data_IF_889062650275
#
_entry.id   IF_889062650275
#
_cell.length_a   1.000
_cell.length_b   1.000
_cell.length_c   1.000
_cell.angle_alpha   90.00
_cell.angle_beta   90.00
_cell.angle_gamma   90.00
#
_symmetry.space_group_name_H-M   'P 1'
#
loop_
_entity.id
_entity.type
_entity.pdbx_description
1 polymer ?
#
# COMPACT_ATOMS: atom_id res chain seq x y z
N UNK A 1 -5.09 8.96 8.00
CA UNK A 1 -6.75 8.77 8.26
C UNK A 1 -6.76 7.81 9.78
N UNK A 2 -5.86 6.85 10.10
CA UNK A 2 -6.08 6.25 11.30
C UNK A 2 -6.00 7.04 12.87
N UNK A 3 -5.13 8.37 12.50
CA UNK A 3 -5.22 9.21 13.53
C UNK A 3 -6.64 9.99 13.57
N UNK A 4 -6.58 10.67 12.60
CA UNK A 4 -8.58 11.51 12.53
C UNK A 4 -9.52 10.36 12.90
N UNK A 5 -9.69 9.00 12.60
CA UNK A 5 -10.46 8.09 13.18
C UNK A 5 -10.29 7.59 14.48
N UNK A 6 -9.32 7.27 14.72
CA UNK A 6 -9.39 7.08 16.60
C UNK A 6 -9.69 8.34 16.84
N UNK A 7 -9.54 9.86 16.87
CA UNK A 7 -9.75 10.67 17.59
C UNK A 7 -11.10 11.05 17.40
N UNK A 8 -11.63 10.83 16.36
CA UNK A 8 -13.50 10.98 16.58
C UNK A 8 -13.55 9.76 17.32
N UNK A 9 -13.46 8.88 17.54
CA UNK A 9 -13.90 7.36 18.69
C UNK A 9 -13.56 8.18 20.02
N UNK A 10 -12.28 8.52 20.10
CA UNK A 10 -12.03 9.13 21.53
C UNK A 10 -13.15 10.22 22.17
N UNK A 11 -13.22 11.16 20.77
CA UNK A 11 -13.97 12.18 21.16
C UNK A 11 -15.88 11.67 21.80
N UNK A 12 -16.43 10.76 21.36
CA UNK A 12 -17.29 9.85 22.03
C UNK A 12 -18.50 9.97 20.56
N UNK A 13 -17.57 10.65 19.13
CA UNK A 13 -18.26 10.41 18.27
C UNK A 13 -18.72 8.72 17.57
N UNK A 14 -20.13 8.60 17.26
CA UNK A 14 -20.83 7.52 16.57
C UNK A 14 -20.43 6.98 15.05
N UNK A 15 -20.21 8.30 14.37
CA UNK A 15 -20.22 8.32 13.26
C UNK A 15 -18.31 8.76 12.46
N UNK A 16 -18.20 7.84 11.36
CA UNK A 16 -16.82 7.80 10.64
C UNK A 16 -17.45 8.76 9.69
N UNK A 17 -16.32 9.03 9.13
CA UNK A 17 -17.03 10.03 7.99
C UNK A 17 -16.36 9.07 6.76
N UNK A 18 -16.96 8.71 5.72
CA UNK A 18 -15.77 8.02 4.87
C UNK A 18 -15.70 8.99 3.15
N UNK A 19 -14.40 9.00 2.65
CA UNK A 19 -14.56 9.94 1.29
C UNK A 19 -15.33 9.28 0.21
N UNK A 20 -14.67 8.36 0.06
CA UNK A 20 -16.01 7.42 -1.13
C UNK A 20 -15.68 5.69 -0.30
N UNK A 21 -16.59 4.70 -0.62
CA UNK A 21 -16.81 3.42 -0.16
C UNK A 21 -16.08 2.42 -0.69
N UNK A 22 -15.64 2.90 -2.19
CA UNK A 22 -14.94 2.19 -3.02
C UNK A 22 -13.76 2.00 -2.45
N UNK A 23 -13.07 3.18 -1.75
CA UNK A 23 -11.46 4.25 -1.58
C UNK A 23 -10.79 2.09 -1.05
N UNK A 24 -9.54 2.32 -1.35
CA UNK A 24 -8.66 1.47 -0.95
C UNK A 24 -7.61 2.04 -0.42
N UNK A 25 -6.60 0.67 0.41
CA UNK A 25 -5.18 1.64 0.55
C UNK A 25 -4.35 0.29 0.53
N UNK A 26 -3.16 0.18 0.58
CA UNK A 26 -2.31 -1.13 1.19
C UNK A 26 -1.67 -0.30 2.81
N UNK A 27 -1.77 -1.14 3.30
CA UNK A 27 -1.22 -1.28 4.27
C UNK A 27 0.58 -1.75 4.55
N UNK A 28 1.12 -0.79 4.93
CA UNK A 28 2.55 -0.92 5.68
C UNK A 28 2.93 -0.29 7.29
N UNK A 29 3.62 -0.91 8.04
CA UNK A 29 4.02 -0.70 9.09
C UNK A 29 5.38 -0.15 8.92
N UNK A 30 5.46 1.28 9.84
CA UNK A 30 6.97 1.68 10.17
C UNK A 30 8.07 0.53 10.24
N UNK A 31 8.24 -0.54 10.74
CA UNK A 31 8.75 -1.48 10.42
C UNK A 31 9.39 -2.14 9.33
N UNK A 32 8.17 -2.34 8.43
CA UNK A 32 7.86 -2.93 7.19
C UNK A 32 8.83 -2.19 6.03
N UNK A 33 8.19 -0.68 6.71
CA UNK A 33 8.95 0.57 5.84
C UNK A 33 10.49 0.79 5.50
N UNK A 34 11.03 0.41 6.72
CA UNK A 34 12.26 0.71 7.24
C UNK A 34 13.31 -0.25 6.63
N UNK A 35 12.30 -1.55 6.69
CA UNK A 35 12.96 -3.11 6.13
C UNK A 35 13.46 -2.80 4.39
N UNK A 36 12.39 -2.24 4.21
CA UNK A 36 12.54 -2.22 2.49
C UNK A 36 13.74 -1.34 2.14
N UNK A 37 13.28 -0.06 2.72
CA UNK A 37 15.02 0.92 2.71
C UNK A 37 15.91 0.16 3.02
N UNK A 38 16.19 -0.79 3.93
CA UNK A 38 17.57 -1.35 4.19
C UNK A 38 17.95 -2.09 3.34
N UNK A 39 17.06 -3.23 2.95
CA UNK A 39 16.70 -4.24 1.53
C UNK A 39 17.47 -3.28 0.28
N UNK A 40 16.49 -2.33 -0.46
CA UNK A 40 17.12 -1.53 -1.34
C UNK A 40 18.55 -1.17 -0.79
N UNK A 41 18.90 -0.48 -0.23
CA UNK A 41 20.28 -0.11 0.60
C UNK A 41 21.78 -0.97 0.43
N UNK A 42 21.07 -2.35 0.53
CA UNK A 42 22.08 -3.71 0.57
C UNK A 42 22.42 -4.11 -0.70
N UNK A 43 21.14 -4.13 -1.44
CA UNK A 43 21.03 -4.52 -3.02
C UNK A 43 21.08 -3.69 -4.21
N UNK A 44 20.41 -2.45 -3.95
CA UNK A 44 20.13 -1.43 -5.35
C UNK A 44 21.82 -1.88 -5.68
N UNK A 45 22.12 -1.48 -7.08
CA UNK A 45 23.35 -1.35 -8.13
C UNK A 45 22.94 0.18 -8.78
N UNK A 46 21.79 0.89 -8.63
CA UNK A 46 22.05 2.57 -8.98
C UNK A 46 20.58 2.40 -9.59
N UNK A 47 19.33 3.44 -9.17
CA UNK A 47 18.15 3.78 -10.20
C UNK A 47 17.19 2.42 -10.10
N UNK A 48 17.31 1.62 -9.10
CA UNK A 48 16.26 0.52 -9.34
C UNK A 48 14.95 1.22 -8.25
N UNK A 49 13.93 1.03 -8.60
CA UNK A 49 12.57 0.82 -7.93
C UNK A 49 12.35 -0.10 -6.68
N UNK A 50 12.45 -0.22 -5.39
CA UNK A 50 11.82 -1.25 -4.97
C UNK A 50 10.82 -0.71 -4.41
N UNK A 51 9.76 -1.88 -4.53
CA UNK A 51 8.31 -1.71 -4.10
C UNK A 51 7.58 -3.46 -3.07
N UNK A 52 7.33 -3.18 -2.19
CA UNK A 52 6.97 -4.40 -1.33
C UNK A 52 5.93 -4.79 -1.71
N UNK A 53 5.31 -6.03 -1.69
CA UNK A 53 4.43 -6.95 -1.57
C UNK A 53 3.52 -6.55 -0.35
N UNK A 54 2.61 -6.06 -0.10
CA UNK A 54 2.12 -5.47 0.56
C UNK A 54 0.25 -5.80 0.54
N UNK A 55 -0.14 -6.33 1.79
CA UNK A 55 -1.53 -6.34 1.60
C UNK A 55 -2.38 -4.80 1.72
N UNK A 56 -3.68 -4.86 1.14
CA UNK A 56 -4.91 -3.99 0.81
C UNK A 56 -6.25 -4.01 1.85
N UNK A 57 -6.75 -3.05 2.06
CA UNK A 57 -7.69 -2.66 2.73
C UNK A 57 -8.78 -1.49 2.44
N UNK A 58 -9.88 -2.02 2.77
CA UNK A 58 -10.94 -1.53 2.39
C UNK A 58 -10.87 -0.15 3.42
N UNK A 59 -11.17 1.49 3.14
CA UNK A 59 -11.47 2.64 3.96
C UNK A 59 -12.58 2.25 5.25
N UNK A 60 -13.44 1.78 4.53
CA UNK A 60 -15.17 0.88 5.53
C UNK A 60 -14.61 0.28 6.76
N UNK A 61 -13.29 -1.04 6.13
CA UNK A 61 -12.84 -1.90 6.93
C UNK A 61 -12.24 -1.66 8.03
N UNK A 62 -11.23 -0.49 7.81
CA UNK A 62 -10.47 0.35 8.88
C UNK A 62 -11.50 1.14 9.96
N UNK A 63 -12.33 1.67 9.18
CA UNK A 63 -13.37 1.85 10.09
C UNK A 63 -14.25 1.60 11.05
N UNK A 64 -14.75 0.23 10.69
CA UNK A 64 -15.09 -0.55 11.50
C UNK A 64 -14.28 -1.23 12.45
N UNK A 65 -13.14 -1.72 11.71
CA UNK A 65 -11.87 -1.80 12.98
C UNK A 65 -11.57 -0.55 14.32
N UNK A 66 -11.95 0.34 13.96
CA UNK A 66 -11.06 1.56 14.94
C UNK A 66 -12.72 1.74 16.04
N UNK A 67 -13.95 1.92 14.99
CA UNK A 67 -15.12 1.67 15.72
C UNK A 67 -16.21 0.95 15.36
N UNK A 68 -16.43 -0.33 15.70
CA UNK A 68 -17.18 -1.07 15.79
C UNK A 68 -18.72 -0.91 15.13
N UNK A 69 -18.95 -0.70 14.30
CA UNK A 69 -20.75 -0.36 14.12
C UNK A 69 -20.68 1.25 14.18
N UNK A 70 -19.75 1.69 13.84
CA UNK A 70 -20.01 3.62 13.41
C UNK A 70 -21.23 3.78 12.27
N UNK A 71 -21.61 4.42 12.39
CA UNK A 71 -22.01 5.21 11.18
C UNK A 71 -21.33 5.76 10.02
N UNK A 72 -21.14 5.68 9.03
CA UNK A 72 -19.92 5.78 8.03
C UNK A 72 -20.42 6.94 7.02
N UNK A 73 -21.53 7.87 7.24
CA UNK A 73 -21.63 8.99 5.96
C UNK A 73 -20.60 9.07 5.17
N UNK A 74 -21.00 8.98 4.05
CA UNK A 74 -19.67 9.47 2.62
C UNK A 74 -19.97 11.29 2.62
N UNK A 75 -18.56 11.35 2.55
CA UNK A 75 -18.69 12.49 2.49
C UNK A 75 -17.94 13.58 1.16
N UNK A 76 -17.47 12.32 0.28
CA UNK A 76 -17.23 12.96 -1.52
C UNK A 76 -15.64 12.72 -0.94
N UNK A 77 -15.29 12.45 -2.40
CA UNK A 77 -13.80 12.60 -2.31
C UNK A 77 -13.43 13.97 -2.13
N UNK A 78 -12.23 13.99 -2.07
CA UNK A 78 -11.20 15.72 -1.43
C UNK A 78 -10.77 15.87 -3.30
N UNK A 79 -10.76 16.93 -3.69
CA UNK A 79 -9.66 16.91 -4.70
C UNK A 79 -8.19 16.51 -4.74
N UNK A 80 -7.80 15.80 -5.63
CA UNK A 80 -6.02 15.17 -5.46
C UNK A 80 -6.01 14.11 -4.84
N UNK A 81 -7.71 13.47 -4.11
CA UNK A 81 -7.15 12.25 -3.71
C UNK A 81 -7.82 11.09 -4.63
N UNK A 82 -6.96 9.87 -4.67
CA UNK A 82 -7.39 8.82 -5.63
C UNK A 82 -8.03 7.78 -4.65
N UNK A 83 -8.76 7.29 -5.72
CA UNK A 83 -10.24 5.58 -5.27
C UNK A 83 -8.72 4.76 -4.86
N UNK A 84 -8.04 4.16 -5.45
CA UNK A 84 -6.80 3.53 -4.85
C UNK A 84 -5.57 3.52 -5.61
N UNK A 85 -4.57 3.33 -4.96
CA UNK A 85 -3.14 3.32 -4.83
C UNK A 85 -2.30 2.57 -5.75
N UNK A 86 -1.43 3.11 -6.52
CA UNK A 86 -0.87 2.30 -7.55
C UNK A 86 0.20 2.33 -7.41
N UNK A 87 1.25 1.56 -6.83
CA UNK A 87 2.59 1.42 -6.38
C UNK A 87 3.58 0.76 -8.06
N UNK A 88 3.09 0.24 -8.62
CA UNK A 88 3.89 -0.51 -10.07
C UNK A 88 2.74 0.11 -11.23
N UNK A 89 2.89 1.19 -12.15
CA UNK A 89 2.42 1.36 -13.14
C UNK A 89 2.05 0.82 -14.53
N UNK A 90 0.67 0.51 -14.96
CA UNK A 90 1.28 -0.44 -16.25
C UNK A 90 2.17 0.40 -17.71
N UNK A 91 2.82 1.38 -17.55
CA UNK A 91 3.57 2.45 -17.51
C UNK A 91 5.40 1.73 -17.07
N UNK A 92 5.45 1.27 -16.64
CA UNK A 92 6.22 0.63 -15.77
C UNK A 92 6.63 -1.53 -15.68
N UNK A 93 5.30 -1.57 -16.27
CA UNK A 93 5.24 -2.93 -16.01
C UNK A 93 6.04 -3.63 -17.20
N UNK A 94 6.72 -3.00 -18.00
CA UNK A 94 7.51 -3.49 -19.15
C UNK A 94 9.50 -3.57 -18.69
N UNK A 95 9.65 -2.62 -17.59
CA UNK A 95 10.79 -3.04 -16.57
C UNK A 95 10.28 -3.64 -15.62
N UNK A 96 9.48 -4.06 -14.43
CA UNK A 96 9.23 -4.59 -13.36
C UNK A 96 9.60 -6.57 -13.63
N UNK A 97 9.91 -6.50 -12.40
CA UNK A 97 10.04 -7.72 -12.26
C UNK A 97 9.51 -8.17 -10.97
N UNK A 98 9.00 -9.19 -10.33
CA UNK A 98 8.18 -10.13 -9.53
C UNK A 98 9.36 -10.79 -8.36
N UNK A 99 9.89 -10.42 -7.61
CA UNK A 99 10.02 -11.06 -6.51
C UNK A 99 9.02 -11.55 -5.39
N UNK A 100 9.43 -12.78 -4.55
CA UNK A 100 8.44 -13.17 -3.22
C UNK A 100 7.90 -12.04 -2.64
N UNK A 101 8.63 -11.70 -1.86
CA UNK A 101 7.90 -10.56 -1.18
C UNK A 101 8.39 -8.42 -1.60
N UNK A 102 8.32 -8.68 -2.87
CA UNK A 102 8.75 -6.81 -3.38
C UNK A 102 8.45 -7.13 -4.94
N UNK A 103 8.83 -6.28 -5.62
CA UNK A 103 8.78 -5.65 -7.22
C UNK A 103 10.00 -4.69 -7.16
N UNK A 104 10.92 -4.83 -8.21
CA UNK A 104 11.92 -4.29 -8.49
C UNK A 104 11.16 -3.88 -9.98
N UNK A 105 11.56 -2.18 -10.09
CA UNK A 105 11.33 -1.60 -11.34
C UNK A 105 13.22 -1.11 -12.07
N UNK A 106 13.73 -1.97 -12.78
CA UNK A 106 14.60 -1.35 -13.42
C UNK A 106 14.48 0.06 -13.91
N UNK A 107 15.90 0.47 -13.65
CA UNK A 107 15.85 1.78 -14.90
C UNK A 107 15.96 1.95 -16.44
N UNK A 108 15.42 2.29 -17.32
CA UNK A 108 15.83 2.63 -18.35
C UNK A 108 17.05 3.42 -18.90
N UNK A 109 17.79 3.43 -18.73
CA UNK A 109 19.76 4.75 -18.70
C UNK A 109 20.18 3.72 -19.64
N UNK A 110 20.61 4.81 -20.46
CA UNK A 110 22.19 3.71 -21.10
C UNK A 110 23.27 3.30 -20.17
N UNK A 111 23.40 3.78 -19.59
CA UNK A 111 24.13 3.11 -18.75
C UNK A 111 23.79 1.90 -17.80
N UNK A 112 22.70 1.72 -18.16
CA UNK A 112 21.67 0.53 -16.96
C UNK A 112 22.18 -0.55 -17.97
N UNK A 113 22.67 -1.86 -17.57
CA UNK A 113 22.99 -3.22 -18.36
C UNK A 113 21.87 -4.19 -17.84
N UNK A 114 20.83 -4.95 -18.40
CA UNK A 114 20.67 -6.13 -17.90
C UNK A 114 21.23 -7.33 -17.32
N UNK A 115 22.14 -7.23 -17.16
CA UNK A 115 23.08 -8.13 -16.53
C UNK A 115 23.04 -7.61 -15.22
N UNK A 116 22.54 -6.44 -15.14
CA UNK A 116 22.44 -5.29 -13.59
C UNK A 116 21.08 -6.45 -13.04
N UNK A 117 19.96 -7.04 -13.53
CA UNK A 117 19.20 -7.47 -13.08
C UNK A 117 18.97 -8.47 -12.11
N UNK A 118 18.58 -8.75 -10.66
CA UNK A 118 18.91 -9.63 -9.48
C UNK A 118 18.36 -10.91 -10.27
N UNK A 119 19.14 -12.00 -10.09
CA UNK A 119 18.53 -13.22 -10.05
C UNK A 119 17.23 -13.47 -9.15
N UNK A 120 15.93 -14.53 -9.87
CA UNK A 120 14.97 -14.91 -9.30
C UNK A 120 14.00 -14.33 -9.44
N UNK A 121 14.08 -13.04 -10.22
CA UNK A 121 12.52 -12.31 -10.39
C UNK A 121 12.75 -12.47 -11.46
N UNK A 122 10.74 -12.51 -11.38
CA UNK A 122 10.46 -13.19 -12.69
C UNK A 122 9.68 -11.56 -13.37
N UNK A 123 10.01 -11.44 -15.11
CA UNK A 123 9.18 -10.44 -15.63
C UNK A 123 7.87 -10.29 -15.26
N UNK A 124 7.12 -9.38 -15.08
CA UNK A 124 5.47 -9.47 -14.86
C UNK A 124 5.32 -9.13 -16.40
N UNK A 125 3.82 -9.50 -16.39
CA UNK A 125 3.20 -8.88 -17.62
C UNK A 125 2.90 -7.73 -18.56
N UNK A 126 3.18 -7.53 -19.54
CA UNK A 126 2.96 -5.91 -20.23
C UNK A 126 1.78 -5.25 -19.88
N UNK A 127 1.57 -4.29 -19.37
CA UNK A 127 0.57 -3.70 -18.68
C UNK A 127 -0.02 -4.29 -17.16
N UNK A 128 0.75 -4.85 -16.57
CA UNK A 128 0.65 -5.35 -15.60
C UNK A 128 0.75 -4.20 -14.52
N UNK A 129 -0.69 -3.92 -13.43
CA UNK A 129 -0.58 -3.02 -12.98
C UNK A 129 -0.84 -3.47 -11.14
N UNK A 130 0.44 -3.04 -10.02
CA UNK A 130 -0.02 -3.14 -8.35
C UNK A 130 -0.76 -2.19 -7.95
N UNK A 131 -1.94 -2.15 -7.91
CA UNK A 131 -3.28 -1.57 -7.57
C UNK A 131 -3.54 -2.01 -6.25
N UNK A 132 -3.93 -1.19 -5.32
CA UNK A 132 -5.13 -1.41 -3.93
C UNK A 132 -6.29 -1.71 -3.77
N UNK A 133 -6.45 -1.47 -5.64
CA UNK A 133 -8.06 -1.65 -6.16
C UNK A 133 -7.74 -3.48 -6.01
N UNK A 134 -6.94 -3.90 -6.88
CA UNK A 134 -7.02 -5.15 -7.96
C UNK A 134 -6.09 -6.23 -6.66
N UNK A 135 -5.53 -5.86 -5.80
CA UNK A 135 -4.33 -6.52 -4.80
C UNK A 135 -5.29 -8.20 -4.64
N UNK A 136 -4.50 -9.10 -4.69
CA UNK A 136 -4.21 -10.42 -4.22
C UNK A 136 -4.75 -10.70 -3.25
N UNK A 137 -4.24 -9.66 -1.79
CA UNK A 137 -4.02 -10.05 -0.62
C UNK A 137 -4.47 -8.55 -0.04
N UNK A 138 -6.02 -9.09 1.00
CA UNK A 138 -6.44 -7.91 2.26
C UNK A 138 -6.75 -8.61 3.06
N UNK A 139 -6.47 -7.60 3.89
CA UNK A 139 -6.50 -7.59 5.71
C UNK A 139 -8.21 -7.54 5.72
N UNK A 140 -8.71 -8.23 6.53
CA UNK A 140 -10.10 -8.59 7.13
C UNK A 140 -9.92 -7.40 8.49
N UNK A 141 -11.23 -7.18 8.77
CA UNK A 141 -11.40 -6.12 9.69
C UNK A 141 -10.66 -6.64 10.90
N UNK A 142 -10.45 -8.02 11.53
CA UNK A 142 -9.73 -8.10 12.65
C UNK A 142 -8.38 -8.24 12.97
N UNK A 143 -8.14 -8.56 11.41
CA UNK A 143 -6.26 -8.25 10.90
C UNK A 143 -6.20 -7.26 11.29
N UNK A 144 -6.65 -5.95 10.39
CA UNK A 144 -6.47 -4.36 10.53
C UNK A 144 -6.49 -4.15 12.22
N UNK A 145 -8.15 -5.02 13.15
CA UNK A 145 -7.90 -4.44 14.28
C UNK A 145 -6.50 -4.59 15.18
N UNK A 146 -6.03 -5.98 15.06
CA UNK A 146 -4.80 -6.46 15.57
C UNK A 146 -3.37 -5.63 15.21
N UNK A 147 -3.23 -5.15 14.00
CA UNK A 147 -2.37 -4.61 13.64
C UNK A 147 -2.24 -3.01 13.70
N UNK A 148 -3.32 -2.61 14.31
CA UNK A 148 -4.01 -1.19 15.00
C UNK A 148 -3.25 -1.62 16.25
N UNK A 149 -3.43 -2.28 17.05
CA UNK A 149 -2.74 -2.40 18.68
C UNK A 149 -1.12 -2.12 18.94
N UNK A 150 -0.22 -2.67 17.18
CA UNK A 150 1.03 -1.98 17.35
C UNK A 150 1.15 -0.82 16.76
N UNK A 151 0.17 0.07 16.29
CA UNK A 151 0.55 1.14 15.60
C UNK A 151 0.65 2.03 16.89
N UNK A 152 1.85 3.08 17.16
CA UNK A 152 2.47 3.67 18.08
C UNK A 152 1.36 5.17 17.53
N UNK A 153 1.06 5.60 18.73
CA UNK A 153 0.46 6.82 17.94
C UNK A 153 1.75 7.80 18.82
N UNK A 154 2.17 8.83 17.61
CA UNK A 154 3.19 10.09 17.92
C UNK A 154 2.90 11.26 17.62
#
# INVERSE_FOLDING_TARGET
MIPFFRNLAAAGKTELPITDYRMTRFWISLEEGVQLVIKALSEAKGGETFISKIPSFKITDLAQAVLPGAAMPEVGIREGEKLHEIMVTREDSMLAYEYEKHFIVYPHFEWWQESKIQAGGKKVEPGFEYSSGTNTDWLSVEEIAERLKSVQEH
#
